data_IF_646413715767
#
_entry.id   IF_646413715767
#
_cell.length_a   1.000
_cell.length_b   1.000
_cell.length_c   1.000
_cell.angle_alpha   90.00
_cell.angle_beta   90.00
_cell.angle_gamma   90.00
#
_symmetry.space_group_name_H-M   'P 1'
#
loop_
_entity.id
_entity.type
_entity.pdbx_description
1 polymer ?
#
# COMPACT_ATOMS: atom_id res chain seq x y z
N UNK A 1 12.04 -47.33 60.49
CA UNK A 1 12.54 -45.98 60.31
C UNK A 1 11.93 -45.97 58.68
N UNK A 2 11.39 -45.48 58.60
CA UNK A 2 10.50 -45.14 56.89
C UNK A 2 11.57 -44.72 55.56
N UNK A 3 12.18 -45.48 54.77
CA UNK A 3 12.83 -44.93 53.74
C UNK A 3 12.30 -44.37 52.91
N UNK A 4 12.44 -42.84 53.09
CA UNK A 4 11.85 -42.01 52.03
C UNK A 4 12.26 -42.04 50.51
N UNK A 5 12.29 -42.54 49.26
CA UNK A 5 12.38 -42.16 47.89
C UNK A 5 12.07 -40.88 47.85
N UNK A 6 13.01 -39.87 47.32
CA UNK A 6 13.03 -38.55 47.01
C UNK A 6 13.02 -39.16 45.13
N UNK A 7 12.16 -39.10 44.57
CA UNK A 7 11.99 -39.09 42.73
C UNK A 7 12.06 -37.24 42.58
N UNK A 8 13.69 -37.25 42.67
CA UNK A 8 14.05 -35.48 42.33
C UNK A 8 13.76 -35.24 40.26
N UNK A 9 12.11 -35.04 40.39
CA UNK A 9 11.95 -34.82 38.70
C UNK A 9 12.76 -33.59 38.25
N UNK A 10 14.15 -33.94 37.70
CA UNK A 10 14.57 -32.56 37.08
C UNK A 10 14.14 -32.58 35.97
N UNK A 11 13.20 -31.66 35.58
CA UNK A 11 12.66 -31.28 34.14
C UNK A 11 13.72 -30.52 33.57
N UNK A 12 14.74 -31.39 32.80
CA UNK A 12 15.83 -31.52 31.99
C UNK A 12 14.85 -30.97 30.80
N UNK A 13 14.82 -29.51 30.58
CA UNK A 13 14.83 -28.30 29.43
C UNK A 13 15.76 -29.78 28.51
N UNK A 14 15.97 -30.28 27.77
CA UNK A 14 16.25 -31.53 27.17
C UNK A 14 16.17 -29.94 25.63
N UNK A 15 17.56 -29.31 25.21
CA UNK A 15 17.36 -28.84 23.80
C UNK A 15 17.21 -29.79 23.10
N UNK A 16 15.64 -30.07 22.29
CA UNK A 16 15.50 -31.18 21.11
C UNK A 16 16.36 -30.18 20.22
N UNK A 17 16.96 -31.17 19.39
CA UNK A 17 17.58 -30.50 18.25
C UNK A 17 16.65 -29.25 17.62
N UNK A 18 15.03 -30.04 17.13
CA UNK A 18 14.11 -29.19 16.61
C UNK A 18 14.01 -27.60 17.23
N UNK A 19 14.12 -27.43 18.35
CA UNK A 19 13.88 -26.56 19.05
C UNK A 19 15.22 -25.36 18.68
N UNK A 20 16.64 -26.23 18.69
CA UNK A 20 18.22 -25.25 18.15
C UNK A 20 17.75 -24.79 16.98
N UNK A 21 17.05 -25.55 16.39
CA UNK A 21 17.19 -25.37 14.82
C UNK A 21 15.89 -24.50 14.04
N UNK A 22 15.02 -24.28 15.08
CA UNK A 22 14.01 -23.25 15.26
C UNK A 22 14.33 -22.05 15.69
N UNK A 23 15.53 -21.72 16.43
CA UNK A 23 15.78 -20.39 17.04
C UNK A 23 16.78 -19.94 16.01
N UNK A 24 17.74 -21.20 15.55
CA UNK A 24 18.78 -20.81 14.16
C UNK A 24 17.84 -20.08 13.47
N UNK A 25 16.93 -20.89 12.90
CA UNK A 25 16.32 -20.28 11.52
C UNK A 25 15.88 -18.91 11.68
N UNK A 26 15.58 -18.19 13.13
CA UNK A 26 15.07 -16.90 13.65
C UNK A 26 15.78 -16.14 13.49
N UNK A 27 17.38 -16.55 13.42
CA UNK A 27 18.31 -15.37 14.03
C UNK A 27 18.71 -15.14 12.57
N UNK A 28 18.79 -15.97 11.74
CA UNK A 28 19.44 -15.42 10.13
C UNK A 28 18.50 -14.71 9.28
N UNK A 29 19.62 -13.88 8.46
CA UNK A 29 19.18 -13.20 7.78
C UNK A 29 18.10 -13.69 6.67
N UNK A 30 17.79 -12.92 5.99
CA UNK A 30 16.68 -13.08 5.14
C UNK A 30 17.71 -13.86 3.70
N UNK A 31 18.69 -13.99 3.47
CA UNK A 31 19.50 -14.73 2.44
C UNK A 31 20.47 -15.33 3.38
N UNK A 32 20.69 -15.74 4.09
CA UNK A 32 20.99 -16.54 4.90
C UNK A 32 19.85 -18.23 5.29
N UNK A 33 18.99 -17.61 5.05
CA UNK A 33 17.28 -18.32 5.38
C UNK A 33 17.15 -18.61 3.54
N UNK A 34 17.47 -18.31 2.99
CA UNK A 34 17.04 -18.59 1.45
C UNK A 34 18.19 -19.70 1.14
N UNK A 35 19.68 -19.32 1.26
CA UNK A 35 20.52 -20.32 1.13
C UNK A 35 20.25 -21.53 2.41
N UNK A 36 19.66 -21.57 3.14
CA UNK A 36 19.33 -22.95 3.96
C UNK A 36 18.25 -23.48 3.06
N UNK A 37 17.08 -23.02 2.86
CA UNK A 37 15.93 -23.46 2.02
C UNK A 37 16.21 -24.22 1.06
N UNK A 38 16.83 -23.67 0.13
CA UNK A 38 17.45 -24.02 -1.06
C UNK A 38 18.84 -25.35 -1.25
N UNK A 39 19.84 -25.49 0.17
CA UNK A 39 20.02 -26.58 0.50
C UNK A 39 19.54 -27.86 1.01
N UNK A 40 18.57 -27.31 1.71
CA UNK A 40 17.28 -28.33 2.50
C UNK A 40 16.74 -29.15 1.45
N UNK A 41 16.05 -28.35 -0.06
CA UNK A 41 15.43 -28.39 -0.86
C UNK A 41 16.65 -29.58 -2.22
N UNK A 42 17.47 -29.24 -1.77
CA UNK A 42 18.82 -30.04 -3.13
C UNK A 42 18.52 -31.77 -1.97
N UNK A 43 18.58 -31.15 -0.64
CA UNK A 43 18.88 -32.47 0.01
C UNK A 43 17.57 -33.62 0.41
N UNK A 44 16.34 -33.15 -0.66
CA UNK A 44 15.30 -33.45 -0.20
C UNK A 44 14.55 -34.20 -1.69
N UNK A 45 15.25 -35.07 -2.55
CA UNK A 45 14.77 -35.49 -3.69
C UNK A 45 12.69 -35.46 -3.81
N UNK A 46 12.28 -35.70 -3.13
CA UNK A 46 10.64 -35.28 -2.84
C UNK A 46 10.16 -33.79 -3.31
N UNK A 47 11.09 -33.21 -2.49
CA UNK A 47 10.79 -31.69 -2.96
C UNK A 47 10.92 -30.60 -4.04
N UNK A 48 10.10 -30.63 -5.28
CA UNK A 48 10.61 -29.69 -6.42
C UNK A 48 9.98 -28.31 -5.80
N UNK A 49 11.42 -27.19 -6.52
CA UNK A 49 10.59 -25.98 -6.43
C UNK A 49 9.47 -25.87 -7.49
N UNK A 50 8.50 -25.71 -7.06
CA UNK A 50 7.01 -25.64 -7.86
C UNK A 50 7.17 -24.20 -8.67
N UNK A 51 7.49 -24.40 -9.87
CA UNK A 51 7.06 -23.16 -11.06
C UNK A 51 5.53 -22.94 -10.78
N UNK A 52 4.79 -21.48 -10.88
CA UNK A 52 3.61 -21.29 -10.33
C UNK A 52 2.68 -21.54 -11.63
N UNK A 53 2.88 -22.26 -12.54
CA UNK A 53 2.39 -22.61 -13.66
C UNK A 53 1.90 -24.38 -14.29
N UNK A 54 1.94 -24.95 -13.39
CA UNK A 54 1.97 -26.68 -14.05
C UNK A 54 0.22 -26.88 -13.69
N UNK A 55 -0.30 -26.98 -15.39
CA UNK A 55 -2.03 -27.04 -15.40
C UNK A 55 -2.33 -28.64 -15.13
N UNK A 56 -3.36 -28.35 -14.27
CA UNK A 56 -3.92 -29.25 -13.53
C UNK A 56 -4.71 -30.30 -14.66
N UNK A 57 -4.24 -31.42 -14.93
CA UNK A 57 -4.41 -32.48 -15.92
C UNK A 57 -5.89 -32.96 -15.40
N UNK A 58 -7.17 -33.00 -15.50
CA UNK A 58 -8.15 -33.74 -14.82
C UNK A 58 -8.50 -35.14 -15.55
N UNK A 59 -8.46 -35.80 -15.15
CA UNK A 59 -9.36 -37.34 -15.36
C UNK A 59 -10.60 -37.35 -14.93
N UNK A 60 -11.27 -37.20 -15.76
CA UNK A 60 -13.16 -38.00 -15.14
C UNK A 60 -13.21 -38.92 -14.74
N UNK A 61 -13.66 -39.50 -14.02
CA UNK A 61 -14.37 -40.56 -13.62
C UNK A 61 -15.57 -40.67 -13.94
N UNK A 62 -15.61 -41.88 -14.70
CA UNK A 62 -16.85 -42.30 -15.78
C UNK A 62 -18.04 -42.84 -14.20
N UNK A 63 -19.19 -42.45 -14.34
CA UNK A 63 -20.57 -43.73 -14.04
C UNK A 63 -20.66 -43.95 -12.67
N UNK A 64 -21.61 -43.63 -12.16
CA UNK A 64 -22.39 -44.83 -11.59
C UNK A 64 -23.94 -43.96 -11.75
N UNK A 65 -25.12 -45.03 -11.73
CA UNK A 65 -26.24 -44.66 -11.78
C UNK A 65 -27.38 -44.08 -10.51
N UNK A 66 -28.17 -42.97 -11.01
CA UNK A 66 -29.03 -43.31 -9.84
C UNK A 66 -29.71 -44.55 -9.26
N UNK A 67 -29.26 -44.50 -7.52
CA UNK A 67 -30.25 -45.68 -7.00
C UNK A 67 -31.93 -45.04 -6.99
N UNK A 68 -33.01 -45.59 -7.04
CA UNK A 68 -34.20 -45.38 -7.10
C UNK A 68 -34.84 -45.31 -5.32
N UNK A 69 -34.70 -44.36 -4.99
CA UNK A 69 -35.87 -43.83 -3.48
C UNK A 69 -36.28 -44.54 -2.87
N UNK A 70 -37.33 -44.88 -4.05
CA UNK A 70 -38.47 -45.70 -3.65
C UNK A 70 -38.04 -47.01 -2.46
N UNK A 71 -36.99 -47.94 -3.12
CA UNK A 71 -36.52 -49.57 -2.39
C UNK A 71 -35.76 -48.73 -0.84
N UNK A 72 -35.30 -47.74 -0.88
CA UNK A 72 -34.94 -47.44 0.66
C UNK A 72 -35.83 -47.44 1.69
N UNK A 73 -36.97 -47.12 1.36
CA UNK A 73 -37.85 -46.94 2.32
C UNK A 73 -38.66 -48.01 2.94
N UNK A 74 -38.68 -49.20 2.27
CA UNK A 74 -39.23 -50.66 2.96
C UNK A 74 -38.45 -51.25 4.17
N UNK A 75 -37.07 -51.05 4.27
CA UNK A 75 -36.07 -51.28 5.40
C UNK A 75 -36.42 -50.90 6.27
N UNK A 76 -36.58 -51.77 7.76
CA UNK A 76 -37.16 -51.37 8.47
C UNK A 76 -36.14 -51.27 9.76
N UNK A 77 -34.92 -51.22 9.65
CA UNK A 77 -33.37 -50.77 10.99
C UNK A 77 -33.14 -50.07 10.05
N UNK A 78 -32.86 -48.87 11.57
CA UNK A 78 -32.12 -47.58 11.30
C UNK A 78 -31.06 -47.86 11.07
N UNK A 79 -30.02 -46.86 9.94
CA UNK A 79 -28.62 -47.03 9.81
C UNK A 79 -28.43 -46.26 10.77
N UNK A 80 -27.35 -46.77 11.73
CA UNK A 80 -26.69 -46.04 13.36
C UNK A 80 -25.84 -45.15 12.76
N UNK A 81 -25.68 -43.95 11.69
CA UNK A 81 -25.37 -42.79 11.24
C UNK A 81 -26.22 -42.03 10.83
N UNK A 82 -26.47 -40.90 11.62
CA UNK A 82 -27.01 -39.83 11.22
C UNK A 82 -26.06 -38.86 10.37
N UNK A 83 -25.72 -38.73 9.23
CA UNK A 83 -25.26 -37.71 8.73
C UNK A 83 -25.74 -36.36 8.95
N UNK A 84 -26.01 -35.67 10.58
CA UNK A 84 -25.58 -34.33 10.72
C UNK A 84 -24.36 -34.18 10.88
N UNK A 85 -23.37 -33.13 9.88
CA UNK A 85 -22.64 -31.77 10.63
C UNK A 85 -21.97 -31.48 8.82
N UNK A 86 -22.10 -30.26 8.72
CA UNK A 86 -21.55 -29.88 7.79
C UNK A 86 -21.16 -30.32 6.22
N UNK A 87 -22.09 -30.04 5.35
CA UNK A 87 -21.82 -30.12 4.07
C UNK A 87 -21.12 -28.73 3.50
N UNK A 88 -19.84 -28.71 3.15
CA UNK A 88 -19.07 -27.52 2.76
C UNK A 88 -19.77 -26.54 1.47
N UNK A 89 -21.76 -26.79 0.94
CA UNK A 89 -22.10 -26.07 0.36
C UNK A 89 -22.61 -24.50 1.36
N UNK A 90 -22.66 -25.08 2.77
CA UNK A 90 -23.18 -23.45 3.34
C UNK A 90 -21.57 -22.67 3.43
N UNK A 91 -20.83 -22.77 3.00
CA UNK A 91 -19.57 -21.73 3.18
C UNK A 91 -19.13 -20.80 1.66
N UNK A 92 -19.59 -21.59 0.37
CA UNK A 92 -19.68 -20.28 -0.79
C UNK A 92 -20.74 -20.41 -1.50
N UNK A 93 -21.57 -18.64 -1.50
CA UNK A 93 -22.16 -17.85 -1.95
C UNK A 93 -21.45 -16.85 -1.90
N UNK A 94 -21.34 -16.56 -3.53
CA UNK A 94 -21.17 -14.92 -4.08
C UNK A 94 -22.66 -14.77 -4.34
N UNK A 95 -23.36 -14.20 -3.73
CA UNK A 95 -25.12 -13.99 -3.89
C UNK A 95 -25.64 -15.21 -4.00
N UNK A 96 -26.38 -15.36 -3.20
CA UNK A 96 -27.73 -16.77 -2.80
C UNK A 96 -28.91 -16.80 -4.15
N UNK A 97 -28.22 -18.23 -4.96
CA UNK A 97 -29.59 -18.13 -5.89
C UNK A 97 -30.07 -19.84 -5.51
N UNK A 98 -31.39 -19.87 -5.18
CA UNK A 98 -31.79 -21.26 -4.47
C UNK A 98 -31.69 -22.20 -6.18
N UNK A 99 -31.21 -23.01 -5.60
CA UNK A 99 -31.00 -23.87 -7.13
C UNK A 99 -30.26 -25.75 -6.28
N UNK A 100 -30.53 -26.73 -7.12
CA UNK A 100 -30.23 -27.71 -6.66
C UNK A 100 -28.64 -27.81 -7.12
N UNK A 101 -28.16 -28.41 -6.13
CA UNK A 101 -26.32 -28.84 -6.13
C UNK A 101 -26.08 -29.12 -7.65
N UNK A 102 -24.62 -28.72 -8.65
CA UNK A 102 -24.08 -29.55 -8.98
C UNK A 102 -22.62 -28.97 -10.00
N UNK A 103 -22.27 -27.59 -9.75
CA UNK A 103 -21.53 -26.95 -10.83
C UNK A 103 -20.68 -25.89 -10.33
N UNK A 104 -20.34 -25.52 -8.80
CA UNK A 104 -18.98 -24.84 -8.24
C UNK A 104 -17.47 -25.34 -8.17
N UNK A 105 -17.19 -24.99 -9.70
CA UNK A 105 -15.73 -24.94 -9.95
C UNK A 105 -15.21 -24.08 -9.34
N UNK A 106 -14.01 -24.65 -8.67
CA UNK A 106 -13.03 -23.67 -7.95
C UNK A 106 -12.22 -22.77 -8.48
N UNK A 107 -12.77 -22.29 -9.88
CA UNK A 107 -12.67 -21.48 -10.85
C UNK A 107 -13.23 -20.01 -11.08
N UNK A 108 -14.58 -19.55 -9.94
CA UNK A 108 -15.49 -18.56 -10.11
C UNK A 108 -15.10 -17.72 -8.26
N UNK A 109 -14.19 -18.35 -7.61
CA UNK A 109 -13.47 -17.48 -7.12
C UNK A 109 -12.52 -16.22 -7.65
N UNK A 110 -13.28 -14.35 -7.02
CA UNK A 110 -12.25 -13.52 -7.66
C UNK A 110 -11.01 -13.76 -7.33
N UNK A 111 -9.98 -14.18 -7.85
CA UNK A 111 -8.48 -14.07 -8.17
C UNK A 111 -8.12 -13.03 -7.47
N UNK A 112 -7.41 -12.55 -6.46
CA UNK A 112 -7.33 -11.22 -6.21
C UNK A 112 -6.80 -10.23 -7.62
N UNK A 113 -7.86 -9.13 -8.05
CA UNK A 113 -7.20 -8.52 -8.83
C UNK A 113 -6.50 -7.32 -8.91
N UNK A 114 -5.72 -7.18 -7.50
CA UNK A 114 -4.98 -6.68 -7.69
C UNK A 114 -5.19 -5.01 -6.62
N UNK A 115 -4.30 -4.44 -6.29
CA UNK A 115 -4.69 -3.38 -5.12
C UNK A 115 -4.82 -1.86 -6.27
N UNK A 116 -5.98 -1.26 -6.27
CA UNK A 116 -5.50 -0.29 -6.51
C UNK A 116 -5.24 1.02 -6.13
N UNK A 117 -3.82 1.11 -6.41
CA UNK A 117 -3.23 2.19 -5.75
C UNK A 117 -3.12 3.53 -6.54
N UNK A 118 -3.48 4.76 -5.94
CA UNK A 118 -3.33 5.98 -6.53
C UNK A 118 -2.55 7.01 -6.21
N UNK A 119 -1.58 7.05 -7.19
CA UNK A 119 -0.35 8.09 -7.12
C UNK A 119 -0.65 9.35 -7.26
N UNK A 120 0.49 10.41 -6.54
CA UNK A 120 -0.05 11.68 -6.11
C UNK A 120 -0.19 12.58 -7.16
N UNK A 121 0.26 11.61 -8.42
CA UNK A 121 0.10 12.50 -9.84
C UNK A 121 -1.32 11.93 -10.54
N UNK A 122 -1.85 10.86 -10.43
CA UNK A 122 -3.05 10.35 -11.10
C UNK A 122 -4.43 11.60 -10.10
N UNK A 123 -4.03 11.62 -8.61
CA UNK A 123 -4.49 12.93 -7.93
C UNK A 123 -4.79 14.25 -8.46
N UNK A 124 -3.50 14.59 -8.92
CA UNK A 124 -3.49 15.97 -9.69
C UNK A 124 -4.15 16.00 -11.12
N UNK A 125 -4.32 14.63 -11.80
CA UNK A 125 -4.10 15.05 -13.20
C UNK A 125 -5.76 14.81 -13.29
N UNK A 126 -7.05 13.94 -12.11
CA UNK A 126 -8.09 14.30 -12.11
C UNK A 126 -8.07 15.81 -11.66
N UNK A 127 -7.78 16.64 -10.69
CA UNK A 127 -7.87 17.49 -10.64
C UNK A 127 -7.44 18.63 -11.56
N UNK A 128 -7.30 18.46 -12.66
CA UNK A 128 -6.49 19.09 -13.99
C UNK A 128 -7.83 19.24 -14.70
N UNK A 129 -8.18 18.01 -14.19
CA UNK A 129 -9.70 17.25 -15.87
C UNK A 129 -10.65 18.33 -15.18
N UNK A 130 -11.02 18.01 -13.30
CA UNK A 130 -11.73 18.89 -12.99
C UNK A 130 -12.23 20.19 -13.02
N UNK A 131 -11.04 21.13 -13.32
CA UNK A 131 -10.59 22.68 -13.15
C UNK A 131 -10.67 22.70 -14.70
N UNK A 132 -11.69 24.28 -14.91
CA UNK A 132 -12.06 24.65 -16.60
C UNK A 132 -10.74 24.98 -16.56
N UNK A 133 -9.94 24.52 -17.83
CA UNK A 133 -8.67 24.94 -18.11
C UNK A 133 -9.31 25.13 -20.01
N UNK A 134 -8.20 25.64 -20.99
CA UNK A 134 -8.24 25.95 -22.31
C UNK A 134 -7.09 25.03 -22.53
N UNK A 135 -7.93 24.60 -23.96
CA UNK A 135 -6.89 23.24 -24.34
C UNK A 135 -5.28 23.37 -24.60
N UNK A 136 -5.22 24.91 -24.74
CA UNK A 136 -3.15 24.88 -24.64
C UNK A 136 -2.38 24.80 -23.20
N UNK A 137 -4.01 25.31 -21.45
CA UNK A 137 -3.16 25.19 -20.34
C UNK A 137 -3.48 24.10 -19.83
N UNK A 138 -4.47 23.20 -20.55
CA UNK A 138 -4.70 21.63 -19.87
C UNK A 138 -3.23 21.14 -20.78
N UNK A 139 -2.58 21.28 -21.80
CA UNK A 139 -0.79 20.73 -21.99
C UNK A 139 -0.28 20.89 -21.21
N UNK A 140 -0.06 22.05 -20.73
CA UNK A 140 0.60 22.83 -19.52
C UNK A 140 0.42 22.23 -18.33
N UNK A 141 -0.28 22.10 -18.29
CA UNK A 141 -0.78 21.51 -16.77
C UNK A 141 -0.40 20.17 -16.70
N UNK A 142 -0.59 19.22 -17.78
CA UNK A 142 -0.56 18.02 -18.10
C UNK A 142 1.10 17.56 -17.91
N UNK A 143 2.22 18.88 -18.46
CA UNK A 143 3.35 18.53 -18.38
C UNK A 143 3.93 19.25 -17.20
N UNK A 144 3.23 20.01 -16.57
CA UNK A 144 3.72 20.24 -14.90
C UNK A 144 3.60 18.98 -14.19
N UNK A 145 2.52 18.83 -14.65
CA UNK A 145 2.47 17.20 -13.44
C UNK A 145 3.23 16.39 -13.73
N UNK A 146 3.25 16.23 -14.88
CA UNK A 146 4.34 14.70 -14.92
C UNK A 146 5.43 15.55 -14.56
N UNK A 147 6.00 16.46 -14.57
CA UNK A 147 7.30 17.29 -13.77
C UNK A 147 7.63 17.62 -12.56
N UNK A 148 6.83 16.90 -11.82
CA UNK A 148 6.48 16.96 -10.45
C UNK A 148 6.42 15.58 -9.83
N UNK A 149 7.80 15.11 -8.98
CA UNK A 149 8.29 13.94 -8.12
C UNK A 149 7.24 13.96 -7.32
N UNK A 150 7.61 12.22 -6.71
CA UNK A 150 6.54 12.08 -5.33
C UNK A 150 6.79 12.49 -4.41
N UNK A 151 8.02 13.78 -3.93
CA UNK A 151 7.95 14.73 -2.78
C UNK A 151 7.16 15.48 -3.12
N UNK A 152 6.71 15.83 -4.17
CA UNK A 152 5.75 16.93 -4.44
C UNK A 152 6.43 18.42 -5.09
N UNK A 153 7.68 18.42 -5.28
CA UNK A 153 8.55 19.23 -5.97
C UNK A 153 8.62 19.19 -7.38
N UNK A 154 8.97 20.64 -7.86
CA UNK A 154 9.08 20.84 -9.09
C UNK A 154 10.45 20.43 -9.65
N UNK A 155 10.80 19.64 -10.60
CA UNK A 155 12.63 18.91 -11.27
C UNK A 155 12.56 19.75 -12.06
N UNK A 156 11.80 20.20 -13.20
CA UNK A 156 11.95 21.05 -14.65
C UNK A 156 12.11 22.47 -14.41
N UNK A 157 12.84 22.93 -14.79
CA UNK A 157 12.72 24.74 -14.77
C UNK A 157 11.46 25.09 -15.72
N UNK A 158 11.04 26.40 -15.81
CA UNK A 158 9.72 26.97 -16.65
C UNK A 158 10.33 26.87 -18.35
N UNK A 159 11.35 27.32 -18.57
CA UNK A 159 11.83 27.25 -19.84
C UNK A 159 11.72 25.96 -20.42
N UNK A 160 12.01 24.62 -19.88
CA UNK A 160 12.26 23.39 -20.42
C UNK A 160 11.39 22.83 -20.41
N UNK A 161 9.71 23.08 -19.48
CA UNK A 161 8.56 23.23 -19.78
C UNK A 161 7.61 23.79 -21.09
N UNK A 162 8.59 24.85 -21.35
CA UNK A 162 8.27 25.78 -22.42
C UNK A 162 8.64 24.94 -24.09
N UNK A 163 10.05 24.82 -23.42
CA UNK A 163 10.75 23.92 -24.54
C UNK A 163 10.24 22.76 -24.73
N UNK A 164 9.43 22.09 -24.07
CA UNK A 164 8.97 20.60 -24.00
C UNK A 164 7.92 20.56 -25.15
N UNK A 165 6.79 21.82 -25.00
CA UNK A 165 5.71 22.14 -25.61
C UNK A 165 5.96 22.04 -27.21
N UNK A 166 7.58 22.52 -27.48
CA UNK A 166 7.92 23.04 -29.11
C UNK A 166 6.77 23.76 -29.65
N UNK A 167 5.55 24.76 -29.63
CA UNK A 167 5.05 25.59 -29.54
C UNK A 167 5.63 27.01 -29.38
N UNK A 168 5.85 27.97 -30.58
CA UNK A 168 6.49 29.17 -30.04
C UNK A 168 5.26 30.27 -29.89
N UNK A 169 4.37 29.78 -29.65
CA UNK A 169 2.66 30.80 -29.53
C UNK A 169 2.94 30.81 -27.40
N UNK A 170 3.38 29.72 -26.94
CA UNK A 170 3.00 30.00 -24.93
C UNK A 170 4.22 30.52 -24.86
N UNK A 171 3.38 31.81 -23.82
CA UNK A 171 4.50 32.90 -23.83
C UNK A 171 4.62 32.18 -22.13
N UNK A 172 5.99 33.03 -21.59
CA UNK A 172 6.66 32.31 -20.10
C UNK A 172 5.54 32.40 -18.76
N UNK A 173 4.32 33.66 -19.11
CA UNK A 173 3.20 34.27 -18.06
C UNK A 173 2.50 33.49 -18.59
N UNK A 174 2.10 33.02 -19.40
CA UNK A 174 0.95 31.46 -19.42
C UNK A 174 0.95 30.69 -18.81
N UNK A 175 2.52 30.47 -18.90
CA UNK A 175 3.32 28.73 -17.64
C UNK A 175 2.96 29.47 -16.80
N UNK A 176 3.60 30.47 -16.08
CA UNK A 176 3.47 30.79 -14.96
C UNK A 176 1.84 30.87 -13.82
N UNK A 177 1.38 31.83 -14.81
CA UNK A 177 -0.15 31.12 -14.51
C UNK A 177 -0.85 30.47 -14.22
N UNK A 178 -0.46 29.52 -15.01
CA UNK A 178 -1.03 27.63 -15.12
C UNK A 178 -0.33 26.96 -13.50
N UNK A 179 0.89 27.34 -13.54
CA UNK A 179 2.05 26.79 -12.37
C UNK A 179 0.98 27.35 -11.41
N UNK A 180 1.01 28.70 -10.92
CA UNK A 180 0.53 29.05 -9.93
C UNK A 180 -1.39 28.76 -9.73
N UNK A 181 -1.44 28.24 -10.73
CA UNK A 181 -2.90 27.33 -10.29
C UNK A 181 -3.18 26.04 -9.87
N UNK A 182 -2.02 25.21 -10.05
CA UNK A 182 -2.13 24.10 -9.87
C UNK A 182 -1.27 23.87 -8.38
N UNK A 183 -0.77 25.10 -8.15
CA UNK A 183 0.11 25.33 -6.50
C UNK A 183 -0.60 25.42 -5.46
N UNK A 184 -1.57 25.88 -6.22
CA UNK A 184 -3.18 26.28 -4.86
C UNK A 184 -4.24 24.70 -4.74
N UNK A 185 -4.26 23.89 -5.97
CA UNK A 185 -4.58 22.62 -5.64
C UNK A 185 -3.97 21.45 -4.27
N UNK A 186 -5.14 20.54 -4.09
CA UNK A 186 -5.09 19.82 -3.06
C UNK A 186 -4.02 18.44 -2.99
N UNK A 187 -2.90 18.57 -2.43
CA UNK A 187 -1.93 19.33 -1.33
C UNK A 187 -1.42 20.41 -1.99
N UNK A 188 -1.73 21.55 -1.33
CA UNK A 188 -1.77 22.91 -1.54
C UNK A 188 0.09 23.01 -1.31
N UNK A 189 0.58 24.15 -1.85
CA UNK A 189 2.03 24.13 -2.41
C UNK A 189 2.97 23.04 -3.28
N UNK A 190 2.29 22.50 -3.64
CA UNK A 190 2.49 20.95 -4.83
C UNK A 190 2.83 22.05 -5.81
N UNK A 191 4.34 21.23 -6.79
CA UNK A 191 4.64 21.65 -7.83
C UNK A 191 5.60 23.42 -7.35
N UNK A 192 5.91 23.55 -6.45
CA UNK A 192 7.28 24.49 -5.74
C UNK A 192 8.12 24.21 -6.31
N UNK A 193 9.28 25.11 -6.72
CA UNK A 193 10.66 24.87 -7.01
C UNK A 193 11.50 24.42 -5.59
N UNK A 194 11.25 25.25 -4.50
CA UNK A 194 11.85 25.37 -3.30
C UNK A 194 10.97 24.88 -2.16
N UNK A 195 11.26 24.65 -0.59
CA UNK A 195 10.66 24.74 -0.10
C UNK A 195 10.20 25.87 0.52
N UNK A 196 10.80 26.95 0.82
CA UNK A 196 10.51 28.67 0.88
C UNK A 196 9.33 28.67 -0.26
N UNK A 197 9.36 28.57 -1.57
CA UNK A 197 8.03 28.91 -2.14
C UNK A 197 6.69 27.88 -1.83
N UNK A 198 6.90 27.30 -1.25
CA UNK A 198 5.94 26.34 -0.98
C UNK A 198 5.58 26.47 0.42
N UNK A 199 6.43 26.59 1.13
CA UNK A 199 5.73 27.37 2.82
C UNK A 199 5.01 28.44 2.21
N UNK A 200 5.53 29.83 1.25
CA UNK A 200 5.39 31.22 0.96
C UNK A 200 3.47 30.59 0.26
N UNK A 201 3.71 29.80 -0.23
CA UNK A 201 2.17 29.60 -1.64
C UNK A 201 1.17 28.98 0.09
N UNK A 202 1.77 27.87 0.93
CA UNK A 202 0.90 28.04 2.09
C UNK A 202 0.58 28.62 2.69
N UNK A 203 1.21 29.55 2.81
CA UNK A 203 1.05 31.13 4.19
C UNK A 203 -0.22 31.70 3.21
N UNK A 204 0.39 31.66 2.21
CA UNK A 204 -0.74 32.83 1.09
C UNK A 204 -2.34 32.25 1.40
N UNK A 205 -2.83 31.03 1.66
CA UNK A 205 -4.10 30.54 1.86
C UNK A 205 -4.62 31.02 3.31
N UNK A 206 -3.82 31.32 3.98
CA UNK A 206 -4.34 31.52 5.29
C UNK A 206 -4.94 32.73 5.25
N UNK A 207 -5.63 32.85 5.90
CA UNK A 207 -6.78 34.59 6.09
C UNK A 207 -5.56 35.88 6.40
N UNK A 208 -5.61 36.68 6.37
CA UNK A 208 -5.14 37.75 6.84
C UNK A 208 -5.01 38.31 8.43
N UNK A 209 -6.21 37.82 8.31
CA UNK A 209 -6.60 37.94 10.48
C UNK A 209 -6.06 37.65 10.93
N UNK A 210 -5.47 36.20 10.55
CA UNK A 210 -4.64 35.54 11.45
C UNK A 210 -3.17 36.56 12.04
N UNK A 211 -2.85 35.89 13.31
CA UNK A 211 -2.05 36.61 14.09
C UNK A 211 -0.39 36.29 13.74
N UNK A 212 0.67 37.30 13.49
CA UNK A 212 1.90 36.54 12.77
C UNK A 212 1.87 36.19 11.40
N UNK A 213 1.04 36.69 10.43
CA UNK A 213 1.69 35.56 9.33
C UNK A 213 2.52 36.61 9.05
N UNK A 214 2.47 37.98 9.08
CA UNK A 214 3.80 38.78 8.02
C UNK A 214 4.80 38.59 8.69
N UNK A 215 4.93 38.52 10.09
CA UNK A 215 6.28 38.44 10.46
C UNK A 215 6.97 36.85 10.11
N UNK A 216 5.70 36.04 10.20
CA UNK A 216 6.58 34.21 9.63
C UNK A 216 6.79 34.67 8.27
N UNK A 217 6.09 35.15 7.24
CA UNK A 217 6.68 34.92 5.98
C UNK A 217 8.09 35.72 5.70
N UNK A 218 8.24 37.17 6.77
CA UNK A 218 9.36 37.44 6.52
C UNK A 218 10.40 36.52 6.99
N UNK A 219 10.18 35.92 8.11
CA UNK A 219 11.25 34.57 8.46
C UNK A 219 11.66 33.79 7.32
N UNK A 220 10.38 33.27 6.97
CA UNK A 220 10.48 32.48 6.01
C UNK A 220 11.70 33.04 4.98
N UNK A 221 11.20 34.36 4.11
CA UNK A 221 11.71 34.72 2.87
C UNK A 221 13.60 34.85 3.49
N UNK A 222 13.59 35.51 4.60
CA UNK A 222 15.35 36.00 4.75
C UNK A 222 15.92 34.79 6.12
N UNK A 223 15.41 33.70 6.12
CA UNK A 223 16.21 33.78 7.84
C UNK A 223 15.85 32.07 7.14
N UNK A 224 14.94 31.20 6.70
CA UNK A 224 14.87 29.80 6.81
C UNK A 224 16.09 29.55 7.21
N UNK A 225 17.35 29.62 6.94
CA UNK A 225 18.60 28.47 7.17
C UNK A 225 18.97 28.81 8.92
N UNK A 226 18.44 29.84 9.25
CA UNK A 226 18.50 29.68 10.87
C UNK A 226 17.30 29.36 11.60
N UNK A 227 16.36 29.08 10.66
CA UNK A 227 15.16 28.09 11.42
C UNK A 227 15.43 26.51 11.66
N UNK A 228 16.36 26.23 10.03
CA UNK A 228 16.96 25.16 9.69
C UNK A 228 17.92 24.64 10.53
N UNK A 229 18.67 25.76 10.95
CA UNK A 229 19.49 25.26 12.05
C UNK A 229 19.26 25.63 13.70
N UNK A 230 18.21 25.75 14.12
CA UNK A 230 17.49 25.86 15.32
C UNK A 230 18.22 26.67 16.21
N UNK A 231 18.66 28.29 15.46
CA UNK A 231 18.99 28.89 16.07
C UNK A 231 17.85 30.23 16.05
N UNK A 232 17.23 29.86 17.53
CA UNK A 232 15.79 30.51 17.99
C UNK A 232 16.39 31.82 18.78
N UNK A 233 17.82 31.76 19.59
CA UNK A 233 18.70 33.25 19.91
C UNK A 233 18.70 34.04 18.83
N UNK A 234 19.06 33.71 17.80
CA UNK A 234 19.33 35.05 16.69
C UNK A 234 18.39 35.40 15.75
N UNK A 235 17.41 34.35 15.86
CA UNK A 235 16.09 35.02 15.27
C UNK A 235 15.25 35.84 16.35
N UNK A 236 15.26 35.70 17.64
CA UNK A 236 14.52 36.72 18.73
C UNK A 236 15.45 37.54 19.10
N UNK A 237 16.38 38.02 18.46
CA UNK A 237 17.11 39.25 18.21
C UNK A 237 16.99 39.99 17.01
N UNK A 238 16.46 39.43 15.70
CA UNK A 238 16.26 40.25 15.06
C UNK A 238 14.72 40.86 14.69
N UNK A 239 13.98 39.66 15.11
CA UNK A 239 12.44 39.94 15.10
C UNK A 239 12.43 39.56 16.89
N UNK A 240 12.45 40.99 17.64
CA UNK A 240 11.86 41.05 18.84
C UNK A 240 10.21 40.80 19.08
N UNK A 241 9.64 39.73 18.75
CA UNK A 241 8.38 39.21 19.40
C UNK A 241 7.83 39.23 20.81
N UNK A 242 7.24 40.19 21.06
CA UNK A 242 7.08 40.19 22.72
C UNK A 242 6.00 39.76 22.57
N UNK A 243 6.84 38.29 23.57
CA UNK A 243 6.41 37.60 24.23
C UNK A 243 6.92 35.92 23.61
N UNK A 244 7.46 34.87 24.45
CA UNK A 244 8.36 33.55 24.64
C UNK A 244 6.75 32.70 24.76
N UNK A 245 6.39 32.58 23.50
CA UNK A 245 5.22 30.96 23.78
C UNK A 245 6.11 30.20 22.54
N UNK A 246 7.34 29.92 23.08
CA UNK A 246 7.89 28.05 22.63
C UNK A 246 7.92 27.75 23.80
#
# INVERSE_FOLDING_TARGET
>A
MKQGLQLRLSQQLAMTPQLQQAIRLLQLSTLELQQELQQALENNPLLEQTDLHDEIDTQQPQDNDPLDTADALEQKEMPEELPLDASWDEIYTAGTPSGPSGDYIDDELPVYQGETTQSLQDYLMWQVELTPFSDTDRAIATSIVDAVDDTGYLTVSLDEIRESMGDVEVDLDEVEAVLKRIQRFDPVGVAAKDLRDCLLIQLSQFDKSTPWLEEARLIICDHLDLLANHDFRTLMRVYPTKKKRC
#
